data_IF_089245879052
#
_entry.id   IF_089245879052
#
_cell.length_a   1.000
_cell.length_b   1.000
_cell.length_c   1.000
_cell.angle_alpha   90.00
_cell.angle_beta   90.00
_cell.angle_gamma   90.00
#
_symmetry.space_group_name_H-M   'P 1'
#
loop_
_entity.id
_entity.type
_entity.pdbx_description
1 polymer ?
#
# COMPACT_ATOMS: atom_id res chain seq x y z
N UNK A 1 29.30 14.93 35.61
CA UNK A 1 28.65 14.05 34.88
C UNK A 1 27.53 14.94 33.70
N UNK A 2 27.89 14.55 32.29
CA UNK A 2 27.46 15.02 31.15
C UNK A 2 26.25 13.92 31.14
N UNK A 3 24.93 15.06 31.97
CA UNK A 3 23.80 14.16 31.01
C UNK A 3 23.69 13.71 29.63
N UNK A 4 23.44 12.53 29.51
CA UNK A 4 23.45 11.89 28.08
C UNK A 4 22.10 12.29 27.17
N UNK A 5 22.10 13.09 26.29
CA UNK A 5 20.48 13.46 25.88
C UNK A 5 19.72 12.49 25.39
N UNK A 6 18.49 12.66 26.40
CA UNK A 6 17.48 11.97 25.68
C UNK A 6 17.32 11.64 24.20
N UNK A 7 16.73 10.29 24.04
CA UNK A 7 16.74 9.70 22.33
C UNK A 7 15.18 11.04 22.06
N UNK A 8 15.22 11.49 20.94
CA UNK A 8 14.36 12.11 20.06
C UNK A 8 12.72 11.57 20.56
N UNK A 9 11.89 11.68 20.88
CA UNK A 9 10.25 11.17 20.77
C UNK A 9 10.07 10.56 19.75
N UNK A 10 9.77 9.42 19.04
CA UNK A 10 9.25 9.31 18.01
C UNK A 10 7.92 9.93 17.28
N UNK A 11 8.32 10.66 15.99
CA UNK A 11 7.30 11.46 15.94
C UNK A 11 5.82 10.63 14.98
N UNK A 12 4.73 10.72 15.67
CA UNK A 12 3.99 10.19 15.43
C UNK A 12 3.35 10.13 13.77
N UNK A 13 2.92 9.08 13.46
CA UNK A 13 2.86 8.56 12.08
C UNK A 13 2.02 9.64 11.66
N UNK A 14 2.15 10.20 10.29
CA UNK A 14 1.08 11.27 9.98
C UNK A 14 -0.46 10.29 9.47
N UNK A 15 -1.71 11.47 9.45
CA UNK A 15 -3.02 11.49 9.85
C UNK A 15 -3.16 9.79 7.81
N UNK A 16 -2.43 10.87 7.15
CA UNK A 16 -2.53 10.53 5.87
C UNK A 16 -1.99 8.94 5.87
N UNK A 17 -0.56 8.73 6.30
CA UNK A 17 -0.30 7.89 6.10
C UNK A 17 -0.76 6.00 6.54
N UNK A 18 -1.09 6.63 7.91
CA UNK A 18 -2.14 5.52 8.88
C UNK A 18 -3.23 5.44 8.15
N UNK A 19 -4.31 6.74 7.60
CA UNK A 19 -5.59 6.00 6.99
C UNK A 19 -4.88 5.03 5.42
N UNK A 20 -4.39 5.50 5.01
CA UNK A 20 -3.44 4.83 3.58
C UNK A 20 -3.07 3.33 3.96
N UNK A 21 -2.55 3.03 5.11
CA UNK A 21 -2.19 1.72 5.68
C UNK A 21 -3.58 0.95 5.59
N UNK A 22 -4.32 1.30 6.42
CA UNK A 22 -5.17 0.69 7.09
C UNK A 22 -6.02 0.65 5.89
N UNK A 23 -6.68 1.69 4.91
CA UNK A 23 -7.87 1.37 3.73
C UNK A 23 -7.18 0.56 2.96
N UNK A 24 -5.65 0.44 2.46
CA UNK A 24 -5.48 -0.67 1.50
C UNK A 24 -5.65 -1.76 2.28
N UNK A 25 -5.04 -2.39 3.70
CA UNK A 25 -5.00 -3.36 4.34
C UNK A 25 -6.58 -3.89 4.12
N UNK A 26 -7.57 -3.29 4.29
CA UNK A 26 -9.27 -3.34 4.15
C UNK A 26 -9.15 -4.11 2.58
N UNK A 27 -9.12 -2.90 1.88
CA UNK A 27 -9.10 -3.36 0.45
C UNK A 27 -8.27 -4.85 -0.26
N UNK A 28 -7.14 -4.85 -0.06
CA UNK A 28 -6.63 -6.17 -0.35
C UNK A 28 -7.22 -7.20 0.32
N UNK A 29 -7.70 -6.87 1.97
CA UNK A 29 -7.85 -8.16 1.94
C UNK A 29 -9.40 -8.69 2.14
N UNK A 30 -10.21 -7.54 1.41
CA UNK A 30 -11.68 -8.03 1.09
C UNK A 30 -11.27 -9.01 -0.24
N UNK A 31 -10.68 -8.05 -0.86
CA UNK A 31 -10.30 -8.83 -2.23
C UNK A 31 -9.60 -10.26 -2.59
N UNK A 32 -8.46 -10.80 -1.05
CA UNK A 32 -8.32 -12.07 -0.61
C UNK A 32 -9.48 -12.66 0.00
N UNK A 33 -9.82 -12.51 0.89
CA UNK A 33 -11.20 -12.58 1.22
C UNK A 33 -12.22 -13.92 0.17
N UNK A 34 -12.39 -12.56 -0.43
CA UNK A 34 -13.20 -12.97 -1.72
C UNK A 34 -13.33 -13.59 -2.99
N UNK A 35 -11.64 -13.53 -3.21
CA UNK A 35 -11.06 -14.73 -4.00
C UNK A 35 -11.42 -16.53 -3.47
N UNK A 36 -11.77 -16.82 -2.08
CA UNK A 36 -12.03 -17.39 -1.62
C UNK A 36 -13.29 -18.22 -1.98
N UNK A 37 -14.24 -17.65 -2.41
CA UNK A 37 -15.52 -18.24 -2.98
C UNK A 37 -15.99 -17.72 -4.40
N UNK A 38 -15.11 -17.23 -4.37
CA UNK A 38 -15.23 -17.31 -6.20
C UNK A 38 -13.66 -17.38 -7.26
N UNK A 39 -13.50 -17.36 -8.49
CA UNK A 39 -12.45 -17.29 -9.23
C UNK A 39 -12.17 -16.56 -10.38
N UNK A 40 -13.74 -15.75 -9.96
CA UNK A 40 -13.83 -14.40 -10.42
C UNK A 40 -15.00 -13.53 -10.15
N UNK A 41 -14.40 -12.35 -10.19
CA UNK A 41 -15.58 -11.14 -9.75
C UNK A 41 -16.33 -10.76 -10.98
N UNK A 42 -17.49 -11.28 -11.12
CA UNK A 42 -18.30 -10.71 -12.62
C UNK A 42 -17.51 -10.26 -13.77
N UNK A 43 -16.64 -11.01 -14.07
CA UNK A 43 -15.60 -11.06 -15.20
C UNK A 43 -15.03 -9.76 -15.20
N UNK A 44 -14.63 -9.15 -14.09
CA UNK A 44 -13.64 -8.01 -13.56
C UNK A 44 -12.82 -8.17 -13.46
N UNK A 45 -12.75 -8.77 -12.12
CA UNK A 45 -11.70 -9.14 -11.22
C UNK A 45 -11.22 -10.57 -11.02
N UNK A 46 -9.47 -10.85 -11.60
CA UNK A 46 -9.23 -12.47 -11.97
C UNK A 46 -8.64 -12.99 -10.48
N UNK A 47 -9.48 -13.90 -10.29
CA UNK A 47 -8.49 -14.66 -8.88
C UNK A 47 -7.66 -15.74 -8.78
N UNK A 48 -6.09 -15.35 -9.27
CA UNK A 48 -5.55 -16.55 -9.17
C UNK A 48 -4.96 -17.09 -7.30
N UNK A 49 -4.56 -18.38 -6.96
CA UNK A 49 -4.19 -18.57 -6.09
C UNK A 49 -2.75 -17.39 -5.38
N UNK A 50 -1.56 -16.83 -6.85
CA UNK A 50 -0.89 -16.24 -6.09
C UNK A 50 -1.51 -14.66 -6.40
N UNK A 51 -2.03 -14.27 -7.07
CA UNK A 51 -3.13 -13.18 -6.58
C UNK A 51 -3.91 -13.49 -5.11
N UNK A 52 -4.56 -14.02 -4.70
CA UNK A 52 -4.74 -14.05 -3.51
C UNK A 52 -3.89 -13.94 -2.25
N UNK A 53 -2.96 -14.70 -2.86
CA UNK A 53 -1.83 -14.74 -1.43
C UNK A 53 -0.95 -13.31 -1.39
N UNK A 54 -0.89 -12.66 -2.87
CA UNK A 54 -0.26 -11.64 -2.97
C UNK A 54 -1.38 -10.38 -1.75
N UNK A 55 -2.53 -10.49 -2.80
CA UNK A 55 -3.75 -9.36 -1.94
C UNK A 55 -3.51 -10.09 -0.31
N UNK A 56 -3.38 -11.04 -0.04
CA UNK A 56 -3.51 -11.22 1.72
C UNK A 56 -2.67 -10.41 2.01
N UNK A 57 -1.14 -11.19 1.70
CA UNK A 57 0.11 -10.30 2.30
C UNK A 57 -0.14 -8.98 2.24
N UNK A 58 -0.42 -8.27 1.08
CA UNK A 58 -0.76 -6.72 1.17
C UNK A 58 -1.85 -5.99 1.98
N UNK A 59 -3.06 -6.90 2.46
CA UNK A 59 -3.86 -6.88 3.72
C UNK A 59 -3.66 -6.80 4.61
N UNK A 60 -2.74 -7.75 4.96
CA UNK A 60 -2.34 -8.03 6.76
C UNK A 60 -1.35 -7.26 6.75
N UNK A 61 -0.38 -7.00 5.91
CA UNK A 61 0.73 -6.11 5.88
C UNK A 61 0.18 -4.75 6.19
N UNK A 62 -0.55 -4.07 5.43
CA UNK A 62 -1.80 -3.02 5.89
C UNK A 62 -2.10 -2.73 6.92
N UNK A 63 -2.92 -3.85 7.97
CA UNK A 63 -3.94 -3.66 8.82
C UNK A 63 -2.75 -3.98 10.46
N UNK A 64 -1.68 -4.74 9.98
CA UNK A 64 -0.68 -4.65 11.00
C UNK A 64 0.03 -3.42 11.11
N UNK A 65 0.32 -2.62 10.20
CA UNK A 65 0.89 -1.30 9.58
C UNK A 65 0.19 -0.17 10.18
N UNK A 66 -1.12 -0.41 10.21
CA UNK A 66 -1.86 0.43 10.51
C UNK A 66 -2.60 0.22 12.67
N UNK A 67 -2.05 -0.64 12.83
CA UNK A 67 -2.14 -0.61 14.07
C UNK A 67 -0.78 -0.53 14.88
N UNK A 68 0.45 -0.35 14.17
CA UNK A 68 1.55 0.24 15.11
C UNK A 68 1.92 1.50 15.02
N UNK A 69 2.52 1.80 15.88
CA UNK A 69 2.83 3.31 16.29
C UNK A 69 3.63 3.94 15.77
N UNK A 70 4.78 2.80 14.66
CA UNK A 70 6.05 3.26 14.34
C UNK A 70 6.07 4.05 12.73
N UNK A 71 5.96 5.49 13.20
CA UNK A 71 5.64 6.33 11.35
C UNK A 71 7.18 5.72 10.74
N UNK A 72 8.56 5.07 10.83
CA UNK A 72 9.18 4.58 9.90
C UNK A 72 8.04 3.15 9.37
N UNK A 73 7.27 2.60 9.89
CA UNK A 73 6.77 1.50 9.36
C UNK A 73 5.40 1.87 8.54
N UNK A 74 4.74 2.72 8.92
CA UNK A 74 3.91 3.56 7.96
C UNK A 74 4.52 4.28 6.59
N UNK A 75 5.49 4.76 6.59
CA UNK A 75 6.46 5.30 5.79
C UNK A 75 6.70 4.17 4.46
N UNK A 76 7.64 3.34 5.62
CA UNK A 76 8.02 2.26 4.59
C UNK A 76 7.00 1.24 3.75
N UNK A 77 6.26 1.31 4.48
CA UNK A 77 4.79 0.29 3.81
C UNK A 77 3.86 1.26 2.74
N UNK A 78 3.61 2.29 2.67
CA UNK A 78 3.59 3.33 2.08
C UNK A 78 4.55 2.77 0.81
N UNK A 79 5.76 3.36 1.01
CA UNK A 79 6.19 3.47 -0.48
C UNK A 79 6.51 2.38 -1.14
N UNK A 80 6.56 0.76 -0.17
CA UNK A 80 6.54 -0.50 -0.92
C UNK A 80 5.59 -0.72 -1.10
N UNK A 81 4.64 -0.84 -0.75
CA UNK A 81 3.22 -1.15 -1.26
C UNK A 81 2.84 -0.54 -2.25
N UNK A 82 3.03 0.93 -2.10
CA UNK A 82 3.20 1.83 -3.14
C UNK A 82 3.61 1.53 -4.55
N UNK A 83 5.22 1.52 -4.83
CA UNK A 83 6.06 1.28 -5.50
C UNK A 83 5.78 -0.35 -5.92
N UNK A 84 5.63 -1.42 -5.32
CA UNK A 84 4.87 -2.81 -5.83
C UNK A 84 3.75 -2.43 -7.00
N UNK A 85 2.24 -1.95 -6.36
CA UNK A 85 1.25 -2.05 -6.55
C UNK A 85 1.21 -1.30 -8.06
N UNK A 86 1.95 -0.35 -7.82
CA UNK A 86 2.17 0.86 -9.30
C UNK A 86 2.92 -0.15 -10.49
N UNK A 87 3.67 -0.85 -10.29
CA UNK A 87 4.41 -1.64 -10.95
C UNK A 87 3.76 -3.24 -11.56
N UNK A 88 3.10 -3.72 -10.08
CA UNK A 88 2.34 -4.80 -10.85
C UNK A 88 1.07 -4.25 -11.66
N UNK A 89 0.06 -3.46 -11.60
CA UNK A 89 -0.26 -2.96 -12.27
C UNK A 89 0.08 -2.25 -14.16
N UNK A 90 1.33 -1.02 -13.72
CA UNK A 90 1.59 -1.17 -14.93
C UNK A 90 2.14 -2.65 -16.03
N UNK A 91 2.71 -3.32 -15.36
CA UNK A 91 3.64 -4.71 -15.76
C UNK A 91 1.93 -5.36 -16.65
N UNK A 92 1.37 -5.74 -15.58
CA UNK A 92 -0.09 -5.96 -15.97
C UNK A 92 -0.95 -5.89 -16.84
N UNK A 93 -0.33 -4.45 -17.32
CA UNK A 93 -0.89 -3.43 -18.16
C UNK A 93 -0.40 -3.63 -19.53
N UNK A 94 1.52 -3.66 -19.78
CA UNK A 94 1.78 -3.62 -20.96
C UNK A 94 2.65 -4.97 -20.99
N UNK A 95 3.28 -5.87 -20.22
CA UNK A 95 2.99 -7.17 -20.21
C UNK A 95 2.20 -8.36 -19.52
N UNK A 96 1.12 -8.24 -20.41
CA UNK A 96 0.40 -9.52 -19.56
C UNK A 96 0.52 -10.60 -19.87
N UNK A 97 1.88 -11.27 -20.72
CA UNK A 97 2.28 -12.48 -21.37
C UNK A 97 3.29 -12.81 -19.98
N UNK A 98 3.64 -12.04 -18.80
CA UNK A 98 4.51 -12.02 -18.03
C UNK A 98 3.75 -12.94 -16.42
N UNK A 99 2.31 -12.89 -16.85
CA UNK A 99 1.63 -13.47 -15.99
C UNK A 99 0.86 -14.54 -16.48
N UNK A 100 1.14 -15.31 -15.24
CA UNK A 100 0.39 -17.21 -15.56
C UNK A 100 -1.01 -16.92 -15.98
N UNK A 101 -1.16 -15.99 -15.46
CA UNK A 101 -2.74 -15.22 -15.77
C UNK A 101 -3.08 -13.95 -15.80
N UNK A 102 -3.50 -13.55 -17.54
CA UNK A 102 -3.51 -12.36 -17.76
C UNK A 102 -3.86 -11.60 -16.49
N UNK A 103 -3.77 -10.30 -15.85
CA UNK A 103 -4.96 -9.72 -14.82
C UNK A 103 -5.67 -9.07 -15.62
N UNK A 104 -6.75 -8.55 -15.07
CA UNK A 104 -8.23 -7.75 -15.70
C UNK A 104 -7.73 -6.45 -15.52
N UNK A 105 -8.06 -5.57 -16.91
CA UNK A 105 -8.16 -4.03 -17.27
C UNK A 105 -8.54 -3.39 -15.07
N UNK A 106 -9.30 -3.47 -15.15
CA UNK A 106 -9.63 -3.05 -13.35
C UNK A 106 -8.87 -3.89 -12.55
N UNK A 107 -8.50 -5.16 -12.41
CA UNK A 107 -7.12 -5.18 -11.79
C UNK A 107 -5.47 -4.27 -11.43
N UNK A 108 -5.46 -4.72 -12.61
CA UNK A 108 -4.32 -3.31 -13.29
C UNK A 108 -4.62 -2.25 -12.49
N UNK A 109 -6.25 -1.19 -12.91
CA UNK A 109 -6.18 -0.17 -12.82
C UNK A 109 -6.40 0.32 -11.11
N UNK A 110 -6.99 -1.12 -10.25
CA UNK A 110 -7.10 -0.75 -9.21
C UNK A 110 -5.38 -0.42 -8.42
N UNK A 111 -4.82 -1.63 -8.58
CA UNK A 111 -3.06 -1.61 -8.15
C UNK A 111 -2.47 -0.41 -8.35
N UNK A 112 -2.66 0.31 -9.50
CA UNK A 112 -2.47 1.70 -9.93
C UNK A 112 -2.83 2.60 -9.08
N UNK A 113 -3.92 2.92 -9.18
CA UNK A 113 -4.69 4.01 -7.89
C UNK A 113 -4.23 3.58 -6.54
N UNK A 114 -4.27 2.91 -6.44
CA UNK A 114 -4.09 2.33 -5.10
C UNK A 114 -2.57 2.53 -4.76
N UNK A 115 -2.09 1.99 -5.67
CA UNK A 115 -0.14 2.41 -5.85
C UNK A 115 -0.07 3.92 -5.62
N UNK A 116 -0.29 4.81 -6.18
CA UNK A 116 -0.12 5.93 -6.48
C UNK A 116 -0.72 6.80 -5.13
N UNK A 117 -1.94 6.64 -4.60
CA UNK A 117 -2.31 6.79 -3.41
C UNK A 117 -1.50 6.57 -2.01
N UNK A 118 -0.66 5.40 -2.21
CA UNK A 118 0.66 5.58 -1.28
C UNK A 118 1.24 6.74 -1.43
N UNK A 119 1.67 7.14 -2.77
CA UNK A 119 2.83 8.50 -2.43
C UNK A 119 2.21 9.51 -2.00
N UNK A 120 0.75 9.45 -2.35
CA UNK A 120 -0.29 11.02 -1.60
C UNK A 120 0.72 11.06 -0.08
N UNK A 121 0.28 10.61 0.41
CA UNK A 121 0.52 10.48 1.37
C UNK A 121 1.95 10.99 1.91
N UNK A 122 3.04 10.61 1.60
CA UNK A 122 4.95 11.23 1.52
C UNK A 122 4.66 12.41 0.88
N UNK A 123 4.04 12.69 -0.61
CA UNK A 123 4.04 13.51 -0.84
C UNK A 123 3.26 14.82 0.63
N UNK A 124 2.25 14.94 0.56
CA UNK A 124 2.31 15.96 2.09
C UNK A 124 3.18 16.31 2.96
N UNK A 125 3.56 15.17 3.49
CA UNK A 125 4.71 15.55 4.40
C UNK A 125 5.89 15.96 4.06
N UNK A 126 6.45 15.71 2.49
CA UNK A 126 7.39 16.51 1.96
C UNK A 126 7.08 17.92 1.43
N UNK A 127 5.93 18.41 1.08
CA UNK A 127 5.75 19.67 0.89
C UNK A 127 5.59 19.98 2.09
N UNK A 128 4.52 19.97 3.63
CA UNK A 128 4.88 20.59 4.78
C UNK A 128 5.92 20.71 5.61
N UNK A 129 6.93 19.93 4.99
CA UNK A 129 8.16 19.75 5.38
C UNK A 129 8.96 21.39 4.84
N UNK A 130 9.03 21.49 3.44
CA UNK A 130 9.45 22.35 2.78
C UNK A 130 9.11 23.94 2.86
N UNK A 131 7.25 23.93 3.51
CA UNK A 131 6.55 25.00 3.46
C UNK A 131 7.37 25.95 4.88
N UNK A 132 7.76 25.08 5.75
CA UNK A 132 8.52 25.41 6.97
C UNK A 132 9.49 25.83 6.95
N UNK A 133 10.10 25.61 6.63
CA UNK A 133 11.58 26.07 6.16
C UNK A 133 11.97 27.14 5.42
N UNK A 134 10.88 27.53 4.76
CA UNK A 134 10.97 29.03 3.60
C UNK A 134 9.95 29.96 4.48
N UNK A 135 9.49 29.64 5.95
CA UNK A 135 8.95 31.02 6.88
C UNK A 135 9.93 30.92 7.82
#
# INVERSE_FOLDING_TARGET
>A
MAETPSPPSPTPPLPAEKTYARATGWIYLTLAVSSLFTDNLWHMLHFTTAITWANLTVGLSGLVIARSNHYKAHRFYNLFAGVTLISWGILGTFYPQWFTTPPLPLDNGLHVLTGIWGFYGIGTVFWSRFSRKSA
#
